data_IF_171297522835
#
_entry.id   IF_171297522835
#
_cell.length_a   1.000
_cell.length_b   1.000
_cell.length_c   1.000
_cell.angle_alpha   90.00
_cell.angle_beta   90.00
_cell.angle_gamma   90.00
#
_symmetry.space_group_name_H-M   'P 1'
#
loop_
_entity.id
_entity.type
_entity.pdbx_description
1 polymer ?
#
# COMPACT_ATOMS: atom_id res chain seq x y z
N UNK A 1 24.65 -62.32 -60.49
CA UNK A 1 23.73 -62.55 -59.38
C UNK A 1 24.42 -61.64 -58.30
N UNK A 2 23.64 -60.69 -58.04
CA UNK A 2 23.76 -59.60 -57.45
C UNK A 2 22.65 -58.92 -56.21
N UNK A 3 22.54 -59.82 -54.99
CA UNK A 3 21.52 -59.29 -54.40
C UNK A 3 21.74 -57.87 -53.94
N UNK A 4 21.15 -57.22 -53.88
CA UNK A 4 21.06 -55.83 -53.38
C UNK A 4 20.04 -55.95 -51.79
N UNK A 5 20.22 -55.19 -50.88
CA UNK A 5 20.14 -55.32 -49.59
C UNK A 5 19.26 -53.89 -49.30
N UNK A 6 18.08 -53.76 -49.05
CA UNK A 6 17.29 -52.68 -49.06
C UNK A 6 17.63 -52.41 -47.55
N UNK A 7 18.37 -51.35 -46.71
CA UNK A 7 17.81 -50.86 -45.18
C UNK A 7 16.52 -49.69 -45.05
N UNK A 8 15.75 -50.11 -44.67
CA UNK A 8 14.70 -49.40 -44.70
C UNK A 8 15.40 -48.92 -43.08
N UNK A 9 15.36 -47.36 -42.92
CA UNK A 9 16.09 -46.67 -41.59
C UNK A 9 14.55 -46.10 -41.03
N UNK A 10 13.97 -46.86 -40.28
CA UNK A 10 12.35 -46.41 -39.58
C UNK A 10 13.06 -45.05 -38.50
N UNK A 11 12.84 -43.70 -39.14
CA UNK A 11 13.16 -42.38 -38.65
C UNK A 11 11.40 -42.60 -37.15
N UNK A 12 12.06 -43.49 -36.06
CA UNK A 12 11.24 -42.45 -35.02
C UNK A 12 11.09 -41.26 -34.34
N UNK A 13 10.48 -40.58 -34.70
CA UNK A 13 10.13 -39.35 -34.43
C UNK A 13 9.68 -39.51 -32.83
N UNK A 14 10.66 -39.60 -31.88
CA UNK A 14 9.87 -39.37 -30.29
C UNK A 14 9.11 -37.74 -30.36
N UNK A 15 8.00 -37.49 -29.85
CA UNK A 15 7.60 -36.16 -29.92
C UNK A 15 7.92 -36.50 -28.29
N UNK A 16 8.88 -35.44 -28.12
CA UNK A 16 8.91 -35.03 -26.60
C UNK A 16 7.61 -34.72 -26.01
N UNK A 17 6.69 -34.92 -25.47
CA UNK A 17 5.82 -34.26 -24.63
C UNK A 17 6.63 -33.57 -23.06
N UNK A 18 6.61 -32.26 -23.69
CA UNK A 18 7.07 -31.71 -22.75
C UNK A 18 6.23 -31.70 -21.19
N UNK A 19 7.05 -32.08 -20.51
CA UNK A 19 6.01 -32.47 -19.40
C UNK A 19 5.90 -31.18 -18.80
N UNK A 20 4.75 -30.88 -17.89
CA UNK A 20 4.41 -29.89 -17.62
C UNK A 20 5.64 -29.04 -16.29
N UNK A 21 5.84 -27.92 -16.00
CA UNK A 21 6.33 -27.61 -14.86
C UNK A 21 5.22 -28.21 -13.64
N UNK A 22 5.93 -28.60 -12.52
CA UNK A 22 4.95 -29.19 -11.84
C UNK A 22 4.05 -27.86 -10.95
N UNK A 23 4.71 -26.35 -10.75
CA UNK A 23 3.98 -25.66 -10.74
C UNK A 23 2.29 -25.25 -11.60
N UNK A 24 2.38 -25.77 -12.78
CA UNK A 24 1.24 -25.77 -14.31
C UNK A 24 0.20 -26.92 -13.30
N UNK A 25 0.43 -27.92 -13.35
CA UNK A 25 -0.04 -28.91 -12.69
C UNK A 25 -0.78 -28.72 -11.00
N UNK A 26 -0.15 -27.63 -10.76
CA UNK A 26 -1.15 -27.62 -9.11
C UNK A 26 -1.46 -26.08 -9.59
N UNK A 27 -1.32 -25.25 -10.23
CA UNK A 27 -2.63 -24.04 -10.55
C UNK A 27 -3.65 -24.49 -11.32
N UNK A 28 -3.53 -25.49 -12.46
CA UNK A 28 -4.84 -25.95 -12.96
C UNK A 28 -5.80 -26.52 -12.23
N UNK A 29 -4.72 -27.47 -11.25
CA UNK A 29 -5.39 -28.27 -9.87
C UNK A 29 -6.80 -27.06 -9.17
N UNK A 30 -5.76 -26.09 -8.35
CA UNK A 30 -6.24 -25.15 -7.85
C UNK A 30 -7.37 -24.39 -8.56
N UNK A 31 -7.24 -24.07 -10.16
CA UNK A 31 -7.92 -23.08 -10.68
C UNK A 31 -9.48 -23.81 -10.85
N UNK A 32 -9.10 -25.45 -11.02
CA UNK A 32 -10.31 -26.23 -11.08
C UNK A 32 -10.84 -26.20 -9.86
N UNK A 33 -10.71 -26.27 -8.75
CA UNK A 33 -11.38 -26.45 -7.60
C UNK A 33 -11.84 -25.22 -7.23
N UNK A 34 -11.13 -24.28 -7.50
CA UNK A 34 -11.68 -22.57 -7.42
C UNK A 34 -12.99 -22.65 -8.23
N UNK A 35 -13.11 -23.15 -9.35
CA UNK A 35 -13.93 -22.53 -10.52
C UNK A 35 -15.13 -23.36 -9.38
N UNK A 36 -15.02 -24.53 -8.82
CA UNK A 36 -16.29 -25.17 -8.69
C UNK A 36 -16.93 -24.94 -7.13
N UNK A 37 -15.59 -23.61 -6.51
CA UNK A 37 -16.25 -23.04 -5.08
C UNK A 37 -16.86 -21.61 -5.95
N UNK A 38 -16.73 -21.20 -6.54
CA UNK A 38 -17.50 -20.09 -7.86
C UNK A 38 -17.46 -19.32 -6.85
N UNK A 39 -16.78 -18.54 -5.98
CA UNK A 39 -16.48 -17.43 -5.57
C UNK A 39 -15.40 -16.97 -4.31
N UNK A 40 -14.85 -15.73 -4.48
CA UNK A 40 -13.77 -15.09 -3.12
C UNK A 40 -14.59 -14.21 -2.73
N UNK A 41 -14.89 -14.48 -1.00
CA UNK A 41 -15.11 -13.52 -0.35
C UNK A 41 -13.77 -12.84 0.17
N UNK A 42 -13.89 -11.18 -0.04
CA UNK A 42 -13.23 -10.35 0.55
C UNK A 42 -13.37 -9.31 1.15
N UNK A 43 -12.64 -8.69 1.68
CA UNK A 43 -12.94 -7.91 2.72
C UNK A 43 -11.71 -6.58 2.50
N UNK A 44 -12.57 -5.37 1.69
CA UNK A 44 -11.17 -4.72 1.15
C UNK A 44 -11.52 -3.13 1.74
N UNK A 45 -10.84 -2.33 0.84
CA UNK A 45 -10.70 -0.66 1.21
C UNK A 45 -12.00 -0.55 0.42
N UNK A 46 -12.57 0.97 0.94
CA UNK A 46 -13.76 1.32 0.44
C UNK A 46 -12.76 2.50 -0.63
N UNK A 47 -13.87 2.64 -1.36
CA UNK A 47 -13.84 2.96 -2.79
C UNK A 47 -14.34 2.52 -3.99
N UNK A 48 -15.33 2.60 -5.15
CA UNK A 48 -15.82 2.44 -6.24
C UNK A 48 -14.55 1.88 -7.38
N UNK A 49 -13.32 2.73 -7.61
CA UNK A 49 -12.46 2.51 -8.81
C UNK A 49 -11.46 1.64 -8.25
N UNK A 50 -11.42 0.99 -7.34
CA UNK A 50 -10.72 0.32 -6.89
C UNK A 50 -11.36 -1.23 -7.12
N UNK A 51 -12.42 -1.16 -6.14
CA UNK A 51 -13.52 -2.31 -6.25
C UNK A 51 -13.67 -3.09 -7.41
N UNK A 52 -14.07 -1.94 -8.22
CA UNK A 52 -14.81 -2.52 -9.69
C UNK A 52 -13.52 -2.87 -10.32
N UNK A 53 -12.46 -1.81 -10.59
CA UNK A 53 -11.61 -2.53 -11.51
C UNK A 53 -10.77 -4.22 -11.39
N UNK A 54 -10.62 -4.45 -10.09
CA UNK A 54 -10.25 -5.53 -9.68
C UNK A 54 -11.45 -6.55 -9.93
N UNK A 55 -12.48 -6.25 -9.27
CA UNK A 55 -13.53 -7.43 -9.29
C UNK A 55 -14.20 -7.79 -11.04
N UNK A 56 -14.32 -6.39 -11.74
CA UNK A 56 -14.55 -6.95 -13.12
C UNK A 56 -13.38 -7.54 -13.84
N UNK A 57 -11.97 -7.24 -13.72
CA UNK A 57 -11.05 -8.15 -14.44
C UNK A 57 -10.97 -9.54 -13.97
N UNK A 58 -11.49 -9.45 -12.63
CA UNK A 58 -11.10 -10.75 -12.17
C UNK A 58 -11.64 -11.80 -12.64
N UNK A 59 -13.14 -11.80 -12.37
CA UNK A 59 -14.69 -12.17 -13.13
C UNK A 59 -14.08 -12.81 -14.29
N UNK A 60 -14.10 -11.54 -15.05
CA UNK A 60 -13.96 -11.57 -16.44
C UNK A 60 -12.86 -12.56 -16.93
N UNK A 61 -11.65 -13.13 -16.25
CA UNK A 61 -10.51 -13.81 -16.53
C UNK A 61 -10.65 -15.49 -16.26
N UNK A 62 -11.42 -15.76 -14.71
CA UNK A 62 -11.32 -16.80 -14.26
C UNK A 62 -12.81 -17.65 -14.23
N UNK A 63 -14.06 -16.82 -14.69
CA UNK A 63 -15.15 -16.84 -14.26
C UNK A 63 -15.54 -17.39 -12.77
N UNK A 64 -14.68 -16.46 -12.13
CA UNK A 64 -15.15 -16.71 -10.79
C UNK A 64 -15.54 -15.62 -9.78
N UNK A 65 -16.59 -15.56 -9.36
CA UNK A 65 -17.15 -14.17 -8.83
C UNK A 65 -16.36 -13.31 -7.70
N UNK A 66 -16.20 -12.26 -7.49
CA UNK A 66 -15.80 -11.75 -6.20
C UNK A 66 -17.00 -10.71 -5.01
N UNK A 67 -17.20 -11.55 -4.46
CA UNK A 67 -18.03 -10.92 -3.35
C UNK A 67 -17.16 -9.97 -1.83
N UNK A 68 -17.11 -8.88 -2.84
CA UNK A 68 -16.36 -7.68 -1.97
C UNK A 68 -17.22 -7.02 -0.89
N UNK A 69 -16.82 -6.67 0.09
CA UNK A 69 -16.93 -5.79 0.89
C UNK A 69 -16.60 -4.82 1.86
N UNK A 70 -16.92 -3.52 1.93
CA UNK A 70 -16.10 -2.33 2.09
C UNK A 70 -15.86 -1.99 3.03
N UNK A 71 -14.95 -2.28 3.95
CA UNK A 71 -14.06 -1.73 5.20
C UNK A 71 -13.28 -0.85 5.32
N UNK A 72 -13.49 0.47 6.24
CA UNK A 72 -12.19 1.54 6.52
C UNK A 72 -10.88 0.73 7.08
N UNK A 73 -10.70 -0.93 8.10
CA UNK A 73 -10.13 -1.01 8.45
C UNK A 73 -10.62 -1.68 9.85
N UNK A 74 -11.51 -0.13 10.37
CA UNK A 74 -11.68 -0.34 12.30
C UNK A 74 -12.64 -0.96 12.58
N UNK A 75 -13.68 -1.45 11.34
CA UNK A 75 -15.26 -2.65 11.68
C UNK A 75 -14.29 -3.98 11.31
N UNK A 76 -13.30 -4.24 10.77
CA UNK A 76 -13.50 -5.53 10.53
C UNK A 76 -12.79 -6.52 11.44
N UNK A 77 -12.06 -6.28 12.49
CA UNK A 77 -11.87 -7.14 13.89
C UNK A 77 -13.33 -7.46 15.04
N UNK A 78 -13.98 -6.23 15.24
CA UNK A 78 -15.37 -6.63 15.82
C UNK A 78 -16.30 -7.38 15.06
N UNK A 79 -16.49 -7.35 13.55
CA UNK A 79 -17.12 -8.37 12.36
C UNK A 79 -16.83 -9.53 12.78
N UNK A 80 -15.34 -10.06 12.48
CA UNK A 80 -15.04 -11.09 12.18
C UNK A 80 -15.05 -11.87 13.72
N UNK A 81 -15.01 -11.39 15.03
CA UNK A 81 -15.02 -11.29 16.35
C UNK A 81 -16.64 -12.08 16.61
N UNK A 82 -17.45 -11.03 16.24
CA UNK A 82 -18.75 -11.45 16.05
C UNK A 82 -19.47 -13.00 15.58
N UNK A 83 -18.62 -12.96 14.14
CA UNK A 83 -18.94 -14.23 13.60
C UNK A 83 -18.62 -15.50 13.65
N UNK A 84 -17.45 -15.25 14.47
CA UNK A 84 -16.53 -16.64 15.02
C UNK A 84 -17.18 -17.24 15.74
N UNK A 85 -17.46 -16.02 16.96
CA UNK A 85 -18.63 -16.44 18.03
C UNK A 85 -19.47 -17.00 17.63
N UNK A 86 -19.95 -17.07 16.28
CA UNK A 86 -21.61 -17.86 16.15
C UNK A 86 -20.78 -19.15 14.86
N UNK A 87 -19.24 -19.12 15.35
CA UNK A 87 -18.78 -20.18 14.20
C UNK A 87 -18.60 -20.18 12.65
N UNK A 88 -18.79 -18.76 12.37
CA UNK A 88 -18.84 -18.36 11.23
C UNK A 88 -18.22 -17.95 10.61
N UNK A 89 -17.21 -18.51 9.34
CA UNK A 89 -15.95 -18.44 8.87
C UNK A 89 -16.41 -17.53 7.03
N UNK A 90 -16.64 -16.72 7.04
CA UNK A 90 -17.38 -16.07 6.12
C UNK A 90 -16.59 -15.22 4.90
N UNK A 91 -14.83 -14.95 5.30
CA UNK A 91 -14.36 -14.19 4.20
C UNK A 91 -12.97 -15.17 3.87
N UNK A 92 -12.01 -15.02 3.04
CA UNK A 92 -10.61 -15.64 2.17
C UNK A 92 -9.69 -14.90 2.34
N UNK A 93 -10.13 -13.45 1.86
CA UNK A 93 -9.00 -12.74 1.45
C UNK A 93 -9.27 -11.34 2.12
N UNK A 94 -8.18 -10.71 3.00
CA UNK A 94 -8.51 -9.10 3.20
C UNK A 94 -6.87 -7.93 2.84
N UNK A 95 -7.76 -7.14 2.05
CA UNK A 95 -6.83 -6.09 1.75
C UNK A 95 -7.03 -4.89 2.57
N UNK A 96 -6.21 -4.22 3.61
CA UNK A 96 -6.30 -3.67 4.63
C UNK A 96 -4.94 -2.33 4.75
N UNK A 97 -5.30 -1.39 5.60
CA UNK A 97 -4.10 -1.22 6.00
C UNK A 97 -3.41 -2.07 7.12
N UNK A 98 -1.98 -1.56 6.59
CA UNK A 98 -0.33 -2.41 7.35
C UNK A 98 -0.77 -2.13 9.25
N UNK A 99 -1.39 -0.91 9.78
CA UNK A 99 -1.68 -1.06 11.31
C UNK A 99 -2.74 -2.14 11.44
N UNK A 100 -3.74 -1.91 10.61
CA UNK A 100 -5.06 -2.89 11.32
C UNK A 100 -4.47 -4.15 11.18
N UNK A 101 -3.62 -4.67 10.07
CA UNK A 101 -3.15 -6.38 10.30
C UNK A 101 -2.05 -6.39 11.20
N UNK A 102 -0.94 -5.38 11.42
CA UNK A 102 0.03 -5.67 12.75
C UNK A 102 -0.77 -5.92 14.12
N UNK A 103 -1.63 -4.49 14.35
CA UNK A 103 -2.41 -4.17 15.43
C UNK A 103 -3.50 -4.72 15.95
N UNK A 104 -4.10 -5.45 15.05
CA UNK A 104 -4.95 -6.04 15.35
C UNK A 104 -5.36 -7.16 14.51
N UNK A 105 -5.29 -8.06 13.21
CA UNK A 105 -5.59 -9.47 12.56
C UNK A 105 -4.49 -9.81 13.70
N UNK A 106 -3.16 -9.99 13.06
CA UNK A 106 -1.90 -11.09 13.54
C UNK A 106 -2.19 -11.27 14.87
N UNK A 107 -2.09 -10.14 15.77
CA UNK A 107 -2.24 -10.73 16.94
C UNK A 107 -3.39 -11.25 17.63
N UNK A 108 -5.09 -11.25 16.82
CA UNK A 108 -5.96 -11.77 16.98
C UNK A 108 -5.83 -13.44 16.38
N UNK A 109 -4.88 -13.71 15.85
CA UNK A 109 -4.86 -14.82 15.30
C UNK A 109 -5.51 -15.10 14.38
N UNK A 110 -6.25 -14.16 13.60
CA UNK A 110 -7.45 -14.52 12.44
C UNK A 110 -6.20 -14.66 10.58
N UNK A 111 -5.51 -14.92 10.68
CA UNK A 111 -4.63 -14.98 9.95
C UNK A 111 -4.18 -16.32 9.38
N UNK A 112 -3.75 -16.86 8.22
CA UNK A 112 -2.66 -17.73 8.08
C UNK A 112 -1.14 -17.31 6.91
N UNK A 113 -0.44 -18.28 7.14
CA UNK A 113 0.69 -17.22 6.30
C UNK A 113 0.22 -17.39 4.80
N UNK A 114 0.63 -16.50 4.10
CA UNK A 114 0.64 -16.10 2.89
C UNK A 114 1.39 -16.57 1.48
N UNK A 115 2.56 -17.15 2.16
CA UNK A 115 3.35 -17.41 1.61
C UNK A 115 3.33 -19.06 0.70
N UNK A 116 3.00 -20.05 1.51
CA UNK A 116 2.56 -21.39 1.14
C UNK A 116 1.35 -21.29 -0.32
N UNK A 117 0.42 -20.18 -0.07
CA UNK A 117 -0.43 -20.04 -1.20
C UNK A 117 -0.20 -19.63 -2.25
N UNK A 118 1.20 -18.79 -2.48
CA UNK A 118 1.70 -18.45 -3.82
C UNK A 118 2.25 -19.35 -4.30
N UNK A 119 1.53 -19.35 -5.90
CA UNK A 119 1.95 -20.97 -7.01
C UNK A 119 2.39 -20.57 -8.26
N UNK A 120 2.42 -19.49 -8.55
CA UNK A 120 2.82 -18.27 -9.89
C UNK A 120 4.32 -18.13 -9.82
N UNK A 121 5.63 -18.54 -10.85
CA UNK A 121 6.84 -18.13 -10.50
C UNK A 121 6.74 -17.06 -10.55
N UNK A 122 6.14 -16.20 -11.39
CA UNK A 122 6.18 -14.66 -11.91
C UNK A 122 6.14 -13.83 -10.37
N UNK A 123 5.13 -15.00 -9.44
CA UNK A 123 4.63 -13.73 -8.30
C UNK A 123 6.10 -14.48 -7.24
N UNK A 124 6.22 -15.09 -7.31
CA UNK A 124 7.71 -16.11 -6.44
C UNK A 124 8.72 -15.42 -6.87
N UNK A 125 9.16 -14.94 -8.07
CA UNK A 125 10.75 -14.09 -8.42
C UNK A 125 10.91 -13.19 -7.76
N UNK A 126 12.06 -13.00 -6.36
CA UNK A 126 12.59 -12.13 -5.92
C UNK A 126 12.98 -11.06 -6.84
N UNK A 127 13.43 -11.07 -7.72
CA UNK A 127 14.00 -10.47 -9.15
C UNK A 127 12.81 -9.15 -9.30
N UNK A 128 11.67 -9.48 -9.21
CA UNK A 128 10.74 -8.67 -9.86
C UNK A 128 9.97 -7.76 -8.69
N UNK A 129 10.53 -8.07 -7.20
CA UNK A 129 9.95 -7.07 -6.16
C UNK A 129 11.04 -6.19 -5.72
N UNK A 130 10.24 -5.01 -5.20
CA UNK A 130 11.45 -4.09 -4.56
C UNK A 130 12.11 -4.54 -3.69
N UNK A 131 13.15 -4.43 -3.41
CA UNK A 131 14.66 -4.88 -2.22
C UNK A 131 14.61 -6.60 -2.88
N UNK A 132 14.65 -6.83 -4.09
CA UNK A 132 14.97 -8.42 -4.46
C UNK A 132 13.97 -9.16 -3.27
N UNK A 133 12.87 -9.16 -2.70
CA UNK A 133 12.15 -10.03 -2.43
C UNK A 133 10.34 -9.34 -2.06
N UNK A 134 9.66 -10.37 -2.18
CA UNK A 134 8.13 -10.06 -1.44
C UNK A 134 8.13 -9.09 0.01
N UNK A 135 7.61 -8.15 0.59
CA UNK A 135 7.50 -7.61 1.60
C UNK A 135 6.97 -7.77 2.63
N UNK A 136 7.22 -8.70 3.34
CA UNK A 136 6.11 -9.34 4.85
C UNK A 136 6.37 -8.38 5.91
N UNK A 137 5.64 -7.61 6.77
CA UNK A 137 5.52 -7.20 7.47
C UNK A 137 6.09 -7.85 9.21
N UNK A 138 5.61 -9.01 9.21
CA UNK A 138 5.37 -9.91 10.10
C UNK A 138 6.56 -11.76 9.98
N UNK A 139 7.06 -11.84 10.99
CA UNK A 139 7.53 -12.68 11.17
C UNK A 139 6.85 -14.30 10.79
N UNK A 140 5.90 -14.12 10.92
CA UNK A 140 4.40 -15.25 10.13
C UNK A 140 4.41 -15.42 9.17
N UNK A 141 5.13 -14.07 7.93
CA UNK A 141 4.70 -14.24 7.13
C UNK A 141 2.95 -13.82 6.36
N UNK A 142 2.33 -13.52 7.46
CA UNK A 142 1.04 -13.53 7.58
C UNK A 142 0.46 -11.91 6.65
N UNK A 143 1.02 -10.99 6.73
CA UNK A 143 0.54 -9.40 5.95
C UNK A 143 1.79 -9.05 4.91
N UNK A 144 1.69 -9.11 3.36
CA UNK A 144 2.66 -8.84 2.48
C UNK A 144 2.20 -7.39 2.00
N UNK A 145 2.88 -6.78 2.19
CA UNK A 145 2.69 -5.19 1.05
C UNK A 145 2.65 -5.52 0.00
N UNK A 146 1.90 -4.71 -0.88
CA UNK A 146 1.67 -4.76 -2.23
C UNK A 146 1.83 -2.91 -2.88
N UNK A 147 1.60 -2.35 -1.96
CA UNK A 147 1.52 -0.68 -2.75
C UNK A 147 2.88 0.47 -2.20
N UNK A 148 3.75 -0.19 -1.75
CA UNK A 148 4.76 1.00 -1.07
C UNK A 148 4.55 2.58 -2.08
N UNK A 149 4.45 3.27 -1.55
CA UNK A 149 4.32 4.64 -1.96
C UNK A 149 4.72 6.18 -1.33
N UNK A 150 6.15 6.98 -2.22
CA UNK A 150 6.14 7.97 -1.46
C UNK A 150 5.11 8.90 -1.34
N UNK A 151 5.04 9.13 0.10
CA UNK A 151 3.51 10.61 0.51
C UNK A 151 4.21 11.85 0.08
N UNK A 152 3.57 12.67 -0.19
CA UNK A 152 3.58 14.26 -0.08
C UNK A 152 3.28 14.59 1.41
N UNK A 153 4.27 15.42 1.92
CA UNK A 153 4.31 15.25 3.34
C UNK A 153 4.49 17.05 3.50
N UNK A 154 4.95 18.12 2.46
CA UNK A 154 4.76 19.51 2.62
C UNK A 154 4.13 19.71 1.65
N UNK A 155 3.38 20.93 1.69
CA UNK A 155 2.61 21.57 0.96
C UNK A 155 2.85 23.19 1.01
N UNK A 156 2.47 23.87 -0.09
CA UNK A 156 2.81 24.81 -0.07
C UNK A 156 1.07 25.42 -0.89
N UNK A 157 0.72 26.98 -0.96
CA UNK A 157 0.21 27.49 -1.60
C UNK A 157 0.79 28.67 -2.37
N UNK A 158 1.09 28.27 -4.07
CA UNK A 158 2.25 28.93 -4.34
C UNK A 158 2.23 30.38 -4.81
N UNK A 159 1.20 30.84 -4.63
CA UNK A 159 0.75 32.78 -4.91
C UNK A 159 1.72 33.09 -3.62
N UNK A 160 1.79 32.16 -2.82
CA UNK A 160 2.60 33.01 -1.41
C UNK A 160 3.81 32.37 -0.66
N UNK A 161 4.19 30.93 -1.35
CA UNK A 161 5.89 30.54 -0.88
C UNK A 161 6.10 29.74 -2.22
N UNK A 162 7.01 29.95 -2.69
CA UNK A 162 7.68 29.50 -3.60
C UNK A 162 8.22 28.19 -3.67
N UNK A 163 7.73 27.32 -4.10
CA UNK A 163 7.87 25.61 -3.86
C UNK A 163 9.54 25.60 -4.15
N UNK A 164 10.46 26.11 -4.96
CA UNK A 164 11.66 25.98 -5.18
C UNK A 164 12.45 26.43 -4.04
N UNK A 165 12.10 27.35 -2.54
CA UNK A 165 12.49 27.81 -1.82
C UNK A 165 12.81 26.11 -0.57
N UNK A 166 12.26 25.44 -0.88
CA UNK A 166 12.32 24.22 0.34
C UNK A 166 13.15 23.38 -0.37
N UNK A 167 14.18 23.26 0.70
CA UNK A 167 15.71 22.07 0.55
C UNK A 167 15.54 21.32 1.55
N UNK A 168 14.76 21.60 2.67
CA UNK A 168 14.85 20.76 3.73
C UNK A 168 13.53 21.41 4.52
N UNK A 169 13.18 20.23 5.10
CA UNK A 169 12.11 20.78 6.58
C UNK A 169 12.96 21.85 7.04
N UNK A 170 14.04 21.84 7.56
CA UNK A 170 14.59 22.76 8.14
C UNK A 170 14.15 24.22 7.96
N UNK A 171 13.84 24.38 6.53
CA UNK A 171 13.49 25.43 6.26
C UNK A 171 11.87 26.26 6.65
N UNK A 172 11.22 25.66 7.30
CA UNK A 172 10.22 25.77 8.00
C UNK A 172 10.18 26.35 9.16
N UNK A 173 11.51 26.38 9.48
CA UNK A 173 11.90 27.01 11.18
C UNK A 173 12.20 28.92 10.93
N UNK A 174 12.56 29.09 9.17
CA UNK A 174 12.59 30.19 9.12
C UNK A 174 11.64 31.28 9.63
N UNK A 175 11.88 32.53 10.79
CA UNK A 175 11.01 33.18 11.32
C UNK A 175 9.85 33.68 10.22
N UNK A 176 10.18 33.76 8.96
CA UNK A 176 8.95 34.36 8.21
C UNK A 176 7.79 33.51 7.93
N UNK A 177 7.59 31.73 8.31
CA UNK A 177 6.80 31.04 8.88
C UNK A 177 5.80 30.78 9.41
N UNK A 178 6.56 31.54 10.63
CA UNK A 178 5.85 31.74 11.97
C UNK A 178 4.28 31.93 12.07
N UNK A 179 3.70 31.29 12.75
CA UNK A 179 1.89 31.57 12.16
C UNK A 179 1.29 30.99 10.53
N UNK A 180 2.15 30.76 10.15
CA UNK A 180 1.18 30.63 8.52
C UNK A 180 1.57 29.05 7.91
N UNK A 181 1.81 28.22 9.22
CA UNK A 181 2.11 26.88 8.87
C UNK A 181 0.69 26.24 9.53
N UNK A 182 0.02 25.26 8.37
CA UNK A 182 -1.29 24.33 8.87
C UNK A 182 -0.53 23.59 9.02
N UNK A 183 -1.17 21.93 9.59
CA UNK A 183 -1.41 20.69 9.27
C UNK A 183 -2.28 19.99 10.24
N UNK A 184 -1.97 18.92 9.77
CA UNK A 184 -3.54 17.73 10.31
C UNK A 184 -2.84 17.34 11.74
N UNK A 185 -3.68 17.41 12.56
CA UNK A 185 -2.96 16.96 13.96
C UNK A 185 -2.08 15.61 14.37
N UNK A 186 -1.18 15.66 14.10
CA UNK A 186 -0.14 14.59 14.47
C UNK A 186 -0.86 13.76 15.46
N UNK A 187 -1.65 14.29 16.52
CA UNK A 187 -2.01 13.52 18.06
C UNK A 187 -3.53 12.45 17.44
N UNK A 188 -3.69 12.57 16.50
CA UNK A 188 -4.61 11.48 15.64
C UNK A 188 -3.84 10.50 14.55
N UNK A 189 -4.42 9.71 14.27
CA UNK A 189 -4.45 8.88 13.35
C UNK A 189 -5.14 9.48 12.01
N UNK A 190 -3.74 9.55 11.44
CA UNK A 190 -4.00 10.27 9.38
C UNK A 190 -2.67 10.84 9.26
N UNK A 191 -2.53 11.10 8.14
CA UNK A 191 -1.32 11.77 7.80
C UNK A 191 -0.37 12.91 8.58
N UNK A 192 -1.37 13.72 9.58
CA UNK A 192 -0.45 14.28 10.33
C UNK A 192 0.67 13.20 10.91
N UNK A 193 0.26 12.61 11.21
CA UNK A 193 0.84 11.74 12.47
C UNK A 193 2.00 10.61 11.53
N UNK A 194 1.47 10.20 10.41
CA UNK A 194 2.36 9.40 10.02
C UNK A 194 3.53 10.84 9.34
N UNK A 195 3.45 11.95 9.31
CA UNK A 195 4.56 13.10 9.13
C UNK A 195 5.02 13.05 10.05
N UNK A 196 4.83 13.43 11.29
CA UNK A 196 5.42 13.54 12.25
C UNK A 196 6.23 12.36 13.19
N UNK A 197 5.40 10.90 12.77
CA UNK A 197 6.44 10.16 13.08
C UNK A 197 7.49 10.01 12.25
N UNK A 198 7.19 10.13 10.77
CA UNK A 198 8.72 10.26 9.85
C UNK A 198 10.00 11.17 10.14
N UNK A 199 9.12 12.17 10.89
CA UNK A 199 10.48 13.34 11.45
C UNK A 199 10.74 12.95 12.85
N UNK A 200 9.53 12.19 13.69
CA UNK A 200 10.66 11.34 14.68
C UNK A 200 11.90 10.65 14.58
N UNK A 201 11.24 9.28 13.59
CA UNK A 201 12.43 8.78 12.96
C UNK A 201 13.29 8.91 12.41
N UNK A 202 13.26 10.43 11.71
CA UNK A 202 14.62 10.58 10.66
C UNK A 202 15.61 10.80 11.35
N UNK A 203 17.36 10.60 11.04
CA UNK A 203 18.04 11.12 12.23
C UNK A 203 18.55 12.30 12.61
N UNK A 204 18.48 13.00 11.19
CA UNK A 204 18.82 14.67 11.12
C UNK A 204 17.62 15.17 11.88
N UNK A 205 16.38 15.01 11.81
CA UNK A 205 15.34 15.74 12.57
C UNK A 205 14.73 15.46 14.08
N UNK A 206 14.74 14.76 14.38
CA UNK A 206 14.24 13.77 15.54
C UNK A 206 13.20 14.85 16.35
N UNK A 207 13.17 13.90 17.66
CA UNK A 207 12.82 14.86 18.92
C UNK A 207 12.85 16.90 18.23
N UNK A 208 14.03 17.48 18.40
CA UNK A 208 14.81 18.50 18.34
C UNK A 208 13.88 19.69 17.42
N UNK A 209 13.68 18.63 16.28
CA UNK A 209 13.05 19.26 14.93
C UNK A 209 11.75 19.76 15.18
N UNK A 210 11.24 18.28 15.81
CA UNK A 210 9.36 18.32 16.22
C UNK A 210 9.44 19.23 17.65
N UNK A 211 9.99 20.07 18.30
CA UNK A 211 10.03 21.15 19.45
C UNK A 211 9.78 22.74 18.86
N UNK A 212 11.19 22.38 17.72
CA UNK A 212 11.35 23.83 16.93
C UNK A 212 10.19 23.95 15.95
N UNK A 213 9.35 23.06 14.82
CA UNK A 213 8.70 23.35 14.24
C UNK A 213 7.34 23.73 15.04
N UNK A 214 6.83 22.92 16.09
CA UNK A 214 6.25 23.24 17.23
C UNK A 214 6.26 25.00 17.44
N UNK A 215 7.36 25.46 18.03
CA UNK A 215 7.72 26.82 17.88
C UNK A 215 7.37 27.80 16.72
N UNK A 216 6.55 27.27 16.13
CA UNK A 216 6.55 27.92 14.81
C UNK A 216 5.13 28.73 14.69
N UNK A 217 4.57 27.97 15.85
CA UNK A 217 2.54 28.30 15.86
C UNK A 217 1.49 27.96 15.09
N UNK A 218 1.96 26.12 14.70
CA UNK A 218 0.96 25.44 13.62
C UNK A 218 -0.14 25.69 13.82
N UNK A 219 -1.32 25.86 13.21
CA UNK A 219 -2.39 25.61 13.11
C UNK A 219 -2.86 24.10 12.97
N UNK A 220 -3.67 23.28 13.62
CA UNK A 220 -3.45 21.96 13.60
C UNK A 220 -5.41 22.22 13.28
N UNK A 221 -5.43 21.24 12.37
CA UNK A 221 -6.39 20.64 12.47
C UNK A 221 -6.90 19.18 12.00
N UNK A 222 -8.39 19.05 11.38
CA UNK A 222 -8.70 17.16 11.37
C UNK A 222 -9.81 17.29 10.16
N UNK A 223 -10.11 18.28 9.82
CA UNK A 223 -10.80 18.13 8.25
C UNK A 223 -9.95 18.49 6.93
N UNK A 224 -9.81 17.15 6.53
CA UNK A 224 -8.76 17.62 5.53
C UNK A 224 -9.15 17.99 4.47
N UNK A 225 -10.57 18.31 3.76
CA UNK A 225 -10.94 19.15 2.87
C UNK A 225 -10.95 20.85 3.49
N UNK A 226 -10.92 21.13 4.60
CA UNK A 226 -10.86 22.23 5.32
C UNK A 226 -9.41 22.60 5.38
N UNK A 227 -8.71 21.88 5.52
CA UNK A 227 -6.85 22.18 5.36
C UNK A 227 -6.73 22.45 3.94
N UNK A 228 -6.87 21.49 3.05
CA UNK A 228 -6.46 21.95 1.71
C UNK A 228 -6.92 23.17 1.53
N UNK A 229 -8.50 23.61 1.52
CA UNK A 229 -8.91 24.98 1.54
C UNK A 229 -8.50 25.95 1.91
N UNK A 230 -8.00 26.08 3.04
CA UNK A 230 -7.82 27.15 3.82
C UNK A 230 -6.05 27.42 3.38
N UNK A 231 -5.53 26.43 3.31
CA UNK A 231 -4.24 26.54 2.31
C UNK A 231 -4.70 27.58 1.20
N UNK A 232 -5.20 27.18 0.05
CA UNK A 232 -5.50 27.40 -1.29
C UNK A 232 -6.29 28.58 -0.94
N UNK A 233 -6.88 28.87 -0.17
CA UNK A 233 -7.62 30.26 0.01
C UNK A 233 -6.28 31.62 0.78
N UNK A 234 -5.20 30.79 0.97
CA UNK A 234 -3.98 32.05 1.12
C UNK A 234 -3.98 31.99 2.96
N UNK A 235 -5.18 31.98 3.46
CA UNK A 235 -5.10 31.94 5.55
C UNK A 235 -4.08 31.31 5.87
N UNK A 236 -3.14 30.59 5.41
CA UNK A 236 -1.51 30.07 5.43
C UNK A 236 -1.03 29.71 4.39
N UNK A 237 0.11 29.87 4.15
CA UNK A 237 1.41 29.60 2.98
C UNK A 237 1.95 28.06 3.42
N UNK A 238 1.81 27.47 3.80
CA UNK A 238 2.57 26.27 3.87
C UNK A 238 0.98 25.15 4.37
N UNK A 239 1.20 24.04 4.67
CA UNK A 239 0.99 22.62 4.77
C UNK A 239 1.80 21.40 5.19
N UNK A 240 1.91 20.97 6.53
CA UNK A 240 2.17 19.78 6.47
C UNK A 240 0.87 18.99 6.89
N UNK A 241 1.57 17.53 6.47
CA UNK A 241 0.82 16.31 6.63
C UNK A 241 -0.94 16.20 6.21
N UNK A 242 -1.07 16.77 5.08
CA UNK A 242 -2.38 16.57 4.57
C UNK A 242 -2.57 15.61 3.96
N UNK A 243 -3.78 14.78 3.69
CA UNK A 243 -3.88 14.07 2.26
C UNK A 243 -3.74 14.45 0.84
N UNK A 244 -2.35 13.68 0.65
CA UNK A 244 -2.15 14.29 -0.84
C UNK A 244 -3.01 13.89 -1.88
N UNK A 245 -3.52 12.98 -2.00
CA UNK A 245 -4.35 12.27 -2.82
C UNK A 245 -6.00 13.31 -2.91
N UNK A 246 -6.16 13.87 -1.61
CA UNK A 246 -7.13 14.96 -1.75
C UNK A 246 -6.34 16.64 -2.62
N UNK A 247 -5.27 16.85 -1.88
CA UNK A 247 -4.88 18.39 -2.33
C UNK A 247 -4.18 17.72 -4.15
N UNK A 248 -3.73 16.71 -4.51
CA UNK A 248 -3.76 16.73 -5.81
C UNK A 248 -5.25 17.13 -6.64
N UNK A 249 -6.52 15.90 -5.67
CA UNK A 249 -7.61 16.40 -6.92
C UNK A 249 -7.86 17.75 -6.44
N UNK A 250 -7.51 18.60 -5.21
CA UNK A 250 -8.33 20.40 -5.47
C UNK A 250 -7.05 20.71 -7.01
N UNK A 251 -5.75 20.73 -6.66
CA UNK A 251 -4.87 21.48 -7.68
C UNK A 251 -5.66 21.35 -8.83
N UNK A 252 -5.98 19.86 -9.11
CA UNK A 252 -6.51 19.79 -10.57
C UNK A 252 -8.29 20.51 -10.59
N UNK A 253 -8.57 20.88 -9.63
CA UNK A 253 -9.61 22.09 -9.81
C UNK A 253 -9.50 23.42 -9.59
N UNK A 254 -8.46 23.63 -9.83
CA UNK A 254 -7.44 24.84 -9.92
C UNK A 254 -7.34 25.48 -8.17
N UNK A 255 -7.36 24.98 -7.10
CA UNK A 255 -7.09 25.41 -6.31
C UNK A 255 -5.86 25.36 -5.94
N UNK A 256 -5.32 26.61 -5.36
CA UNK A 256 -3.95 26.90 -5.62
C UNK A 256 -3.00 26.16 -4.39
N UNK A 257 -2.74 25.26 -4.29
CA UNK A 257 -2.35 23.58 -3.60
C UNK A 257 -0.91 23.10 -4.24
N UNK A 258 0.18 23.28 -3.99
CA UNK A 258 0.99 22.77 -4.75
C UNK A 258 1.83 21.84 -3.87
N UNK A 259 1.78 20.15 -4.38
CA UNK A 259 2.55 19.15 -3.36
C UNK A 259 4.40 19.68 -3.75
N UNK A 260 4.95 19.46 -2.31
CA UNK A 260 6.46 19.94 -2.57
C UNK A 260 6.96 18.46 -3.27
N UNK A 261 7.90 18.18 -4.51
CA UNK A 261 8.47 17.11 -4.77
C UNK A 261 9.65 16.79 -3.40
N UNK A 262 9.43 15.83 -3.00
CA UNK A 262 10.28 15.50 -1.59
C UNK A 262 11.34 15.12 -2.28
N UNK A 263 12.04 14.31 -3.32
CA UNK A 263 13.24 14.37 -4.26
C UNK A 263 14.48 15.81 -3.64
N UNK A 264 13.68 16.70 -3.94
CA UNK A 264 14.47 18.06 -3.76
C UNK A 264 14.76 18.08 -2.13
N UNK A 265 13.98 17.54 -1.73
CA UNK A 265 14.04 17.86 -0.12
C UNK A 265 15.82 17.31 0.53
N UNK A 266 16.42 17.12 1.28
CA UNK A 266 17.08 16.90 1.99
C UNK A 266 17.21 15.61 2.79
N UNK A 267 16.28 15.68 3.61
CA UNK A 267 15.79 14.26 4.30
C UNK A 267 14.44 13.62 3.65
N UNK A 268 14.67 13.88 2.32
CA UNK A 268 13.54 13.11 1.43
C UNK A 268 12.14 12.96 2.35
N UNK A 269 11.68 11.65 2.17
CA UNK A 269 10.35 11.86 2.72
C UNK A 269 9.96 10.18 3.48
N UNK A 270 8.61 10.17 3.71
CA UNK A 270 8.05 8.60 4.29
C UNK A 270 7.21 8.21 3.01
N UNK A 271 7.66 6.36 3.13
CA UNK A 271 6.52 5.26 2.31
C UNK A 271 5.69 5.20 2.76
N UNK A 272 4.34 5.12 2.45
CA UNK A 272 3.46 4.57 2.96
C UNK A 272 2.95 3.61 2.16
N UNK A 273 2.24 2.16 2.60
CA UNK A 273 1.37 1.38 1.94
C UNK A 273 -0.17 1.73 1.50
N UNK A 274 -0.61 2.71 2.34
CA UNK A 274 -1.95 2.91 2.53
C UNK A 274 -2.98 1.63 3.04
N UNK A 275 -3.47 1.19 2.03
CA UNK A 275 -4.13 -0.18 1.90
C UNK A 275 -3.83 -0.81 0.89
N UNK A 276 -2.56 -0.93 1.39
CA UNK A 276 -1.52 -2.20 0.43
C UNK A 276 -1.30 -3.61 0.74
N UNK A 277 -2.16 -3.71 2.61
CA UNK A 277 -1.56 -4.77 2.95
C UNK A 277 -2.86 -5.78 2.60
N UNK A 278 -1.67 -6.79 2.25
CA UNK A 278 -2.60 -8.22 1.66
C UNK A 278 -2.36 -9.60 2.70
N UNK A 279 -3.01 -10.04 3.22
CA UNK A 279 -3.94 -11.32 4.08
C UNK A 279 -4.61 -12.27 3.55
N UNK A 280 -4.44 -13.41 3.63
CA UNK A 280 -5.49 -14.82 3.87
C UNK A 280 -5.71 -14.85 5.76
N UNK A 281 -7.21 -15.16 5.42
CA UNK A 281 -8.26 -15.73 6.47
C UNK A 281 -7.80 -16.92 6.74
N UNK A 282 -7.53 -17.62 8.11
CA UNK A 282 -7.68 -18.74 8.33
C UNK A 282 -8.87 -19.12 8.36
N UNK A 283 -8.99 -20.55 7.88
CA UNK A 283 -10.73 -21.31 7.93
C UNK A 283 -11.01 -20.54 6.60
N UNK A 284 -10.55 -20.16 5.45
CA UNK A 284 -11.03 -19.59 4.28
C UNK A 284 -12.43 -20.67 3.76
N UNK A 285 -13.03 -20.46 3.72
CA UNK A 285 -14.44 -20.67 3.05
C UNK A 285 -14.05 -21.29 1.72
N UNK A 286 -13.45 -20.53 1.28
CA UNK A 286 -13.30 -20.93 -0.55
C UNK A 286 -11.62 -20.89 -0.86
N UNK A 287 -11.13 -21.97 -0.09
CA UNK A 287 -8.89 -21.75 -0.03
C UNK A 287 -8.70 -22.00 -1.28
N UNK A 288 -9.20 -22.24 -2.29
CA UNK A 288 -9.11 -22.67 -3.65
C UNK A 288 -9.16 -20.91 -4.71
N UNK A 289 -10.42 -20.47 -4.57
CA UNK A 289 -10.73 -19.39 -5.19
C UNK A 289 -9.88 -17.93 -4.28
N UNK A 290 -9.06 -18.21 -3.21
CA UNK A 290 -8.53 -17.21 -2.09
C UNK A 290 -7.11 -17.55 -2.60
N UNK A 291 -6.48 -18.32 -2.85
CA UNK A 291 -5.29 -18.85 -3.92
C UNK A 291 -5.18 -18.37 -5.46
N UNK A 292 -6.25 -18.48 -5.98
CA UNK A 292 -6.37 -17.97 -7.70
C UNK A 292 -6.39 -16.51 -7.44
N UNK A 293 -7.39 -16.03 -6.95
CA UNK A 293 -7.09 -14.27 -6.25
C UNK A 293 -6.30 -13.88 -5.92
N UNK A 294 -5.11 -14.19 -4.88
CA UNK A 294 -4.00 -13.65 -4.08
C UNK A 294 -2.91 -13.70 -5.42
N UNK A 295 -2.69 -15.02 -6.11
CA UNK A 295 -1.66 -15.13 -6.89
C UNK A 295 -1.66 -14.48 -8.29
N UNK A 296 -3.19 -13.78 -8.60
CA UNK A 296 -3.70 -12.85 -10.43
C UNK A 296 -3.27 -11.63 -9.43
N UNK A 297 -3.74 -11.32 -8.23
CA UNK A 297 -3.61 -9.99 -7.54
C UNK A 297 -2.22 -9.51 -7.53
N UNK A 298 -1.47 -10.42 -7.33
CA UNK A 298 0.48 -10.30 -6.76
C UNK A 298 1.28 -10.47 -8.51
N UNK A 299 0.08 -11.29 -9.41
CA UNK A 299 1.04 -10.89 -10.60
C UNK A 299 0.93 -9.69 -11.60
N UNK A 300 2.14 -9.27 -12.23
CA UNK A 300 1.90 -8.09 -13.31
C UNK A 300 0.93 -7.16 -13.65
N UNK A 301 -0.20 -8.44 -14.26
CA UNK A 301 -1.63 -8.26 -14.35
C UNK A 301 -2.49 -6.92 -13.19
N UNK A 302 -2.78 -8.11 -12.82
CA UNK A 302 -3.68 -7.50 -11.14
C UNK A 302 -2.57 -6.43 -10.59
N UNK A 303 -1.78 -6.33 -10.11
CA UNK A 303 -0.79 -4.90 -9.66
C UNK A 303 -0.81 -3.83 -10.89
N UNK A 304 -0.83 -4.11 -12.33
CA UNK A 304 -0.94 -3.18 -12.72
C UNK A 304 -3.07 -2.20 -12.83
N UNK A 305 -3.48 -2.89 -12.38
CA UNK A 305 -4.85 -2.98 -12.27
C UNK A 305 -5.13 -2.18 -11.07
N UNK A 306 -4.47 -2.69 -10.15
CA UNK A 306 -4.72 -2.36 -8.53
C UNK A 306 -4.19 -0.78 -8.76
N UNK A 307 -2.49 -0.65 -9.77
CA UNK A 307 -1.81 0.73 -9.19
C UNK A 307 -2.88 2.00 -10.21
N UNK A 308 -3.15 1.20 -11.06
CA UNK A 308 -3.96 2.35 -12.15
C UNK A 308 -5.39 2.76 -11.26
N UNK A 309 -6.07 1.90 -10.56
CA UNK A 309 -7.27 2.45 -9.78
C UNK A 309 -6.58 3.05 -8.76
N UNK A 310 -5.53 2.77 -7.98
CA UNK A 310 -5.51 3.36 -6.63
C UNK A 310 -4.42 4.63 -6.97
N UNK A 311 -3.91 4.63 -7.99
CA UNK A 311 -3.38 6.09 -8.16
C UNK A 311 -1.46 5.63 -7.42
N UNK A 312 -1.33 4.55 -6.63
CA UNK A 312 0.16 3.78 -6.15
C UNK A 312 0.71 3.12 -7.05
N UNK A 313 2.15 2.89 -6.43
CA UNK A 313 2.66 2.24 -6.90
C UNK A 313 3.16 0.91 -6.36
N UNK A 314 3.51 -0.01 -7.09
CA UNK A 314 3.18 -1.45 -7.12
C UNK A 314 4.78 -2.04 -6.42
N UNK A 315 4.65 -2.71 -5.21
CA UNK A 315 6.17 -3.07 -5.56
C UNK A 315 6.74 -4.16 -6.18
N UNK A 316 6.19 -4.28 -7.55
CA UNK A 316 7.02 -5.25 -8.31
C UNK A 316 7.24 -4.27 -9.28
N UNK A 317 8.21 -4.54 -9.83
CA UNK A 317 9.41 -3.71 -10.51
C UNK A 317 8.81 -3.40 -11.72
N UNK A 318 8.27 -4.91 -12.15
CA UNK A 318 7.52 -4.55 -14.03
C UNK A 318 6.64 -4.17 -14.36
N UNK A 319 5.65 -3.46 -13.12
CA UNK A 319 4.37 -2.53 -13.28
C UNK A 319 4.95 -1.11 -13.59
N UNK A 320 4.23 -0.66 -14.85
CA UNK A 320 4.80 0.64 -15.03
C UNK A 320 3.95 1.48 -13.82
N UNK A 321 4.55 2.79 -13.93
CA UNK A 321 4.59 3.63 -12.85
C UNK A 321 4.24 4.83 -13.61
N UNK A 322 3.94 4.83 -15.09
CA UNK A 322 3.44 6.38 -15.91
C UNK A 322 2.13 7.23 -14.94
N UNK A 323 0.81 6.08 -14.26
CA UNK A 323 -0.01 6.74 -13.89
C UNK A 323 -0.11 7.96 -12.64
N UNK A 324 1.24 7.84 -12.34
CA UNK A 324 1.62 8.32 -10.76
C UNK A 324 2.75 9.37 -11.57
N UNK A 325 2.91 10.64 -10.16
CA UNK A 325 3.47 11.39 -10.57
C UNK A 325 5.24 10.60 -9.88
N UNK A 326 5.97 11.25 -10.47
CA UNK A 326 7.56 10.65 -10.66
C UNK A 326 8.08 10.64 -8.98
N UNK A 327 7.82 11.59 -8.08
CA UNK A 327 8.02 11.34 -6.78
C UNK A 327 7.29 10.33 -6.04
N UNK A 328 6.46 10.44 -6.36
CA UNK A 328 5.38 9.01 -5.74
C UNK A 328 5.86 7.79 -5.36
N UNK A 329 7.40 7.46 -6.56
CA UNK A 329 8.29 6.06 -6.78
C UNK A 329 9.45 6.24 -5.54
N UNK A 330 8.60 5.09 -4.26
CA UNK A 330 9.84 5.10 -3.20
C UNK A 330 11.17 5.12 -3.51
N UNK A 331 11.81 6.15 -3.11
CA UNK A 331 13.34 6.48 -3.12
C UNK A 331 14.16 5.49 -2.32
N UNK A 332 15.05 5.39 -2.89
CA UNK A 332 16.30 4.83 -1.76
C UNK A 332 16.73 5.67 -0.45
N UNK A 333 16.63 5.15 0.54
CA UNK A 333 16.49 5.90 2.27
C UNK A 333 15.20 6.22 2.46
N UNK A 334 14.33 6.05 1.56
CA UNK A 334 12.79 6.66 2.05
C UNK A 334 12.39 6.03 3.51
N UNK A 335 12.11 6.75 4.30
CA UNK A 335 11.64 6.13 5.94
C UNK A 335 10.33 5.45 5.92
N UNK A 336 10.34 3.86 6.09
CA UNK A 336 9.20 2.85 6.11
C UNK A 336 8.23 3.54 7.24
N UNK A 337 7.53 4.30 7.49
CA UNK A 337 6.13 4.56 9.15
C UNK A 337 5.97 3.56 9.12
N UNK A 338 5.43 2.31 8.18
CA UNK A 338 4.48 1.20 8.20
C UNK A 338 5.26 -0.16 8.92
N UNK A 339 6.65 -0.04 9.28
CA UNK A 339 7.02 -0.89 9.75
C UNK A 339 6.59 -1.89 11.50
N UNK A 340 6.93 -2.74 12.07
CA UNK A 340 6.25 -2.69 13.14
C UNK A 340 7.28 -1.82 14.00
N UNK A 341 8.72 -1.79 13.54
CA UNK A 341 9.42 -0.88 14.57
C UNK A 341 8.70 0.69 14.93
N UNK A 342 7.89 0.97 13.40
CA UNK A 342 7.78 2.35 13.39
C UNK A 342 6.48 2.96 14.37
N UNK A 343 5.83 1.73 14.47
CA UNK A 343 4.37 1.54 14.94
C UNK A 343 5.14 1.43 16.58
N UNK A 344 5.71 0.76 17.25
CA UNK A 344 6.49 0.53 18.53
C UNK A 344 6.80 2.18 19.04
N UNK A 345 7.26 2.99 18.17
CA UNK A 345 7.99 4.11 18.41
C UNK A 345 6.81 5.16 18.59
N UNK A 346 5.74 4.83 18.17
CA UNK A 346 4.83 5.76 18.00
C UNK A 346 4.08 6.16 19.40
N UNK A 347 4.42 5.25 20.37
CA UNK A 347 4.55 5.41 22.05
C UNK A 347 5.49 6.32 22.64
N UNK A 348 6.33 6.55 21.79
CA UNK A 348 7.44 7.06 22.31
C UNK A 348 7.03 8.63 21.91
N UNK A 349 6.44 8.63 20.42
CA UNK A 349 6.36 10.37 20.10
C UNK A 349 4.69 10.47 20.83
N UNK A 350 3.85 10.22 21.10
CA UNK A 350 2.85 10.21 21.35
C UNK A 350 2.56 11.05 22.86
N UNK A 351 3.89 11.42 23.71
CA UNK A 351 4.16 12.00 25.09
C UNK A 351 4.67 13.60 24.61
N UNK A 352 5.31 13.45 23.22
CA UNK A 352 6.01 14.89 22.84
C UNK A 352 5.41 15.68 22.41
N UNK A 353 4.26 15.09 21.39
CA UNK A 353 2.96 15.56 20.41
C UNK A 353 2.17 16.43 21.67
N UNK A 354 2.09 15.65 22.76
CA UNK A 354 1.21 16.33 23.53
C UNK A 354 1.33 17.24 24.46
N UNK A 355 2.88 17.20 24.89
CA UNK A 355 4.05 18.30 25.43
C UNK A 355 3.72 19.87 24.44
N UNK A 356 4.05 19.46 23.73
CA UNK A 356 4.36 20.53 22.20
C UNK A 356 3.16 20.92 21.87
N UNK A 357 2.45 20.29 21.29
CA UNK A 357 0.68 20.69 21.22
C UNK A 357 -0.45 20.85 22.09
N UNK A 358 -0.01 20.56 22.89
CA UNK A 358 -1.04 20.35 24.10
C UNK A 358 -2.18 18.95 24.14
N UNK A 359 -3.03 18.93 25.06
CA UNK A 359 -4.06 17.88 25.13
C UNK A 359 -5.13 17.59 23.84
#
# INVERSE_FOLDING_TARGET
MVIILDWMLSLAMGASANAAAPWQDEWERVLQAAKKEGKVAMIGPVGADRRDALTIAFEKKYGISVEYHADSGAGILPRLSAERKADRYLWDVVVTGTATGLENLIPARVLDPLEPNLILPEVKDPKLWRNGALEFLDPGRQLLVMTPFQRGTLFVNPTLANPKEFKSYKDLLDPKWKGKIIADDPRKSGPGQATFTFFFLHPELGVKFIRAIAGQGLALLRDYAQEVNMLGQGRYSVGLGFSDSLAEQRAKQGVPVEIIDIRQLKEGGDVSPASGGLSIFNRAPHPNAAKVYINWLLSKEGQTINARATGYISNRLDVPTDHAAPWRVPQPGSIKTYTQEAIDKKDDLFPILIEVFGR
#
